data_IF_566601893658
#
_entry.id   IF_566601893658
#
_cell.length_a   1.000
_cell.length_b   1.000
_cell.length_c   1.000
_cell.angle_alpha   90.00
_cell.angle_beta   90.00
_cell.angle_gamma   90.00
#
_symmetry.space_group_name_H-M   'P 1'
#
loop_
_entity.id
_entity.type
_entity.pdbx_description
1 polymer ?
#
# COMPACT_ATOMS: atom_id res chain seq x y z
N UNK A 1 3.04 31.79 -14.59
CA UNK A 1 3.96 31.35 -13.13
C UNK A 1 3.95 30.13 -13.07
N UNK A 2 4.59 29.41 -13.00
CA UNK A 2 4.77 28.13 -12.70
C UNK A 2 5.14 27.46 -11.62
N UNK A 3 4.41 26.90 -10.11
CA UNK A 3 4.58 26.34 -9.10
C UNK A 3 3.50 25.44 -8.76
N UNK A 4 2.95 24.39 -8.99
CA UNK A 4 3.82 23.07 -8.73
C UNK A 4 3.31 23.06 -7.14
N UNK A 5 1.87 22.44 -7.16
CA UNK A 5 1.04 22.03 -5.95
C UNK A 5 1.61 20.99 -5.71
N UNK A 6 2.84 20.30 -5.54
CA UNK A 6 3.12 19.32 -4.50
C UNK A 6 2.67 19.22 -3.26
N UNK A 7 1.31 18.74 -2.98
CA UNK A 7 0.87 18.44 -1.70
C UNK A 7 1.74 17.38 -1.05
N UNK A 8 3.04 18.31 -0.52
CA UNK A 8 3.70 17.45 0.24
C UNK A 8 3.02 17.15 1.73
N UNK A 9 2.39 15.87 1.82
CA UNK A 9 1.87 15.74 3.05
C UNK A 9 3.08 14.55 3.61
N UNK A 10 4.26 15.76 4.10
CA UNK A 10 4.70 14.68 5.46
C UNK A 10 3.83 15.24 6.69
N UNK A 11 3.52 14.15 6.98
CA UNK A 11 2.99 13.81 8.33
C UNK A 11 4.03 14.27 9.49
N UNK A 12 4.19 14.90 10.54
CA UNK A 12 4.38 15.05 11.65
C UNK A 12 4.67 13.43 12.41
N UNK A 13 5.90 13.20 12.10
CA UNK A 13 6.60 11.77 12.91
C UNK A 13 6.23 12.12 14.34
N UNK A 14 5.34 12.28 15.14
CA UNK A 14 5.44 12.41 17.15
C UNK A 14 5.45 11.39 17.13
N UNK A 15 6.73 10.46 17.84
CA UNK A 15 6.80 9.41 18.17
C UNK A 15 8.16 8.61 17.86
N UNK A 16 8.80 7.82 18.83
CA UNK A 16 9.80 7.02 19.04
C UNK A 16 9.96 6.50 16.95
N UNK A 17 11.01 6.57 16.18
CA UNK A 17 11.64 6.61 15.43
C UNK A 17 10.77 4.91 14.71
N UNK A 18 9.35 4.89 14.47
CA UNK A 18 8.84 3.54 14.15
C UNK A 18 9.48 3.66 12.56
N UNK A 19 10.76 2.64 12.42
CA UNK A 19 11.46 2.58 11.26
C UNK A 19 10.55 1.20 10.32
N UNK A 20 9.80 1.97 9.25
CA UNK A 20 8.66 1.25 8.52
C UNK A 20 9.38 0.84 7.62
N UNK A 21 9.31 -0.55 6.92
CA UNK A 21 9.83 -0.79 5.86
C UNK A 21 9.09 -0.61 4.69
N UNK A 22 9.74 0.41 4.00
CA UNK A 22 8.79 0.44 2.79
C UNK A 22 8.70 -0.85 1.30
N UNK A 23 8.10 -1.58 1.02
CA UNK A 23 8.22 -2.74 0.41
C UNK A 23 6.99 -1.98 -0.81
N UNK A 24 8.06 -2.20 -1.96
CA UNK A 24 7.14 -1.44 -3.44
C UNK A 24 6.74 -2.84 -4.00
N UNK A 25 5.91 -3.11 -4.54
CA UNK A 25 5.52 -4.38 -5.73
C UNK A 25 5.12 -4.16 -6.37
N UNK A 26 5.39 -4.03 -7.68
CA UNK A 26 5.12 -4.27 -8.82
C UNK A 26 4.44 -5.09 -9.14
N UNK A 27 3.03 -5.16 -10.11
CA UNK A 27 2.18 -5.96 -10.75
C UNK A 27 2.73 -6.31 -11.82
N UNK A 28 3.02 -7.53 -12.28
CA UNK A 28 3.30 -7.73 -13.64
C UNK A 28 2.21 -7.72 -14.77
N UNK A 29 2.02 -7.45 -15.94
CA UNK A 29 1.09 -7.28 -16.61
C UNK A 29 0.92 -8.42 -17.69
N UNK A 30 -0.41 -9.01 -17.39
CA UNK A 30 -1.50 -9.81 -17.37
C UNK A 30 -1.48 -10.95 -16.38
N UNK A 31 -1.36 -10.21 -15.34
CA UNK A 31 -2.02 -11.21 -14.12
C UNK A 31 -3.02 -11.12 -14.17
N UNK A 32 -4.40 -12.06 -13.71
CA UNK A 32 -5.79 -12.28 -13.68
C UNK A 32 -6.22 -11.19 -12.32
N UNK A 33 -7.19 -10.70 -12.32
CA UNK A 33 -7.70 -10.08 -11.07
C UNK A 33 -8.17 -10.46 -10.25
N UNK A 34 -6.80 -10.24 -9.29
CA UNK A 34 -6.59 -10.91 -7.76
C UNK A 34 -6.79 -9.64 -6.49
N UNK A 35 -7.59 -10.50 -5.80
CA UNK A 35 -7.33 -8.76 -4.55
C UNK A 35 -6.07 -8.66 -3.85
N UNK A 36 -6.29 -7.36 -3.25
CA UNK A 36 -4.91 -6.79 -2.88
C UNK A 36 -4.92 -7.90 -1.42
N UNK A 37 -5.68 -8.29 -0.76
CA UNK A 37 -5.35 -8.61 0.42
C UNK A 37 -4.47 -10.29 0.50
N UNK A 38 -4.82 -10.98 -0.76
CA UNK A 38 -4.53 -12.20 -0.95
C UNK A 38 -3.14 -11.87 -1.92
N UNK A 39 -3.10 -10.73 -2.80
CA UNK A 39 -1.97 -10.53 -3.72
C UNK A 39 -0.63 -10.49 -2.30
N UNK A 40 -1.21 -9.51 -1.37
CA UNK A 40 0.10 -8.97 -0.27
C UNK A 40 0.41 -10.30 0.35
N UNK A 41 -0.10 -11.19 1.20
CA UNK A 41 -0.39 -12.43 1.79
C UNK A 41 1.04 -13.53 0.98
N UNK A 42 0.81 -13.48 -0.23
CA UNK A 42 1.62 -14.17 -1.32
C UNK A 42 3.22 -13.38 -1.68
N UNK A 43 2.92 -11.95 -1.62
CA UNK A 43 4.25 -11.68 -1.90
C UNK A 43 5.25 -10.96 -0.78
N UNK A 44 4.60 -10.91 0.53
CA UNK A 44 5.09 -10.17 2.01
C UNK A 44 5.23 -11.07 2.56
N UNK A 45 6.46 -11.83 2.87
CA UNK A 45 6.81 -12.79 3.52
C UNK A 45 6.66 -12.11 5.14
N UNK A 46 5.91 -13.14 5.76
CA UNK A 46 5.27 -13.26 7.55
C UNK A 46 3.86 -11.85 7.23
N UNK A 47 3.37 -11.59 5.79
CA UNK A 47 2.04 -10.82 6.02
C UNK A 47 1.07 -12.26 6.17
N UNK A 48 0.24 -12.00 7.17
CA UNK A 48 -1.26 -12.75 7.40
C UNK A 48 -2.24 -12.18 6.67
N UNK A 49 -3.52 -12.79 6.20
CA UNK A 49 -4.29 -11.96 5.75
C UNK A 49 -5.28 -10.88 6.82
N UNK A 50 -5.17 -11.11 8.16
CA UNK A 50 -5.78 -9.94 8.66
C UNK A 50 -4.49 -9.09 9.05
N UNK A 51 -3.50 -9.07 9.25
CA UNK A 51 -2.39 -8.23 9.28
C UNK A 51 -2.48 -7.20 7.72
N UNK A 52 -2.76 -7.99 6.88
CA UNK A 52 -2.76 -7.47 5.44
C UNK A 52 -3.89 -6.26 5.81
N UNK A 53 -5.26 -7.01 6.02
CA UNK A 53 -6.48 -6.17 6.24
C UNK A 53 -6.31 -4.57 6.71
N UNK A 54 -5.86 -5.18 7.95
CA UNK A 54 -5.93 -3.67 9.14
C UNK A 54 -4.60 -2.78 8.51
N UNK A 55 -3.23 -3.37 7.71
CA UNK A 55 -2.91 -2.57 6.92
C UNK A 55 -3.60 -1.73 6.10
N UNK A 56 -4.06 -2.87 5.44
CA UNK A 56 -4.93 -1.49 4.03
C UNK A 56 -5.70 -0.55 4.99
N UNK A 57 -6.60 -1.07 6.03
CA UNK A 57 -7.79 -0.42 6.45
C UNK A 57 -6.69 1.14 7.30
N UNK A 58 -5.50 0.86 8.03
CA UNK A 58 -5.28 1.57 8.82
C UNK A 58 -4.02 2.67 7.41
N UNK A 59 -4.38 2.26 5.91
CA UNK A 59 -4.12 3.14 4.96
C UNK A 59 -2.25 3.29 4.77
N UNK A 60 -2.00 2.17 5.48
CA UNK A 60 -0.60 1.39 5.04
C UNK A 60 0.05 1.45 3.75
N UNK A 61 -1.09 0.73 3.15
CA UNK A 61 -1.07 0.20 1.86
C UNK A 61 -1.83 1.21 1.02
N UNK A 62 -0.58 1.34 -0.65
CA UNK A 62 -1.34 2.13 -1.51
C UNK A 62 -1.29 1.30 -2.32
N UNK A 63 -1.63 1.96 -3.76
CA UNK A 63 -1.90 1.33 -5.19
C UNK A 63 -1.89 2.61 -5.90
N UNK A 64 -0.90 2.92 -7.11
CA UNK A 64 -0.51 4.13 -7.44
C UNK A 64 -0.83 4.89 -6.72
N UNK A 65 -0.17 5.25 -5.79
CA UNK A 65 -0.42 6.99 -4.62
C UNK A 65 -1.71 6.76 -3.75
N UNK A 66 -3.08 5.60 -4.01
CA UNK A 66 -4.22 5.91 -3.63
C UNK A 66 -4.41 5.08 -2.01
N UNK A 67 -5.48 4.96 -1.38
CA UNK A 67 -5.16 4.61 -0.56
C UNK A 67 -6.92 3.51 -0.76
N UNK A 68 -6.57 2.19 -0.66
CA UNK A 68 -7.53 1.49 -1.18
C UNK A 68 -8.33 0.45 -0.08
N UNK A 69 -9.39 -0.42 -0.79
CA UNK A 69 -9.96 -1.32 0.19
C UNK A 69 -9.27 -2.75 0.33
N UNK A 70 -9.84 -3.54 1.44
CA UNK A 70 -9.13 -4.83 1.04
C UNK A 70 -9.39 -5.93 0.18
N UNK A 71 -10.87 -5.02 -0.12
CA UNK A 71 -11.37 -6.04 -1.55
C UNK A 71 -11.28 -5.33 -2.91
N UNK A 72 -10.02 -4.52 -2.84
CA UNK A 72 -9.80 -4.03 -4.73
C UNK A 72 -8.99 -5.14 -4.84
N UNK A 73 -9.62 -5.29 -6.81
CA UNK A 73 -9.02 -5.81 -7.01
C UNK A 73 -7.97 -5.21 -7.57
N UNK A 74 -6.45 -5.74 -7.93
CA UNK A 74 -5.74 -5.49 -8.23
C UNK A 74 -5.33 -5.94 -9.79
N UNK A 75 -5.24 -4.41 -10.82
CA UNK A 75 -5.49 -4.90 -12.33
C UNK A 75 -4.08 -4.34 -12.71
N UNK A 76 -2.99 -5.02 -13.70
CA UNK A 76 -2.20 -4.55 -14.39
C UNK A 76 -2.46 -3.67 -15.55
#
# INVERSE_FOLDING_TARGET
MRTADTDDYIEEIDGPEELYEQMTITVDKGQEPYRIDKFLVGRVENATRNKTQKAIESGRVLVNNKMVSANYKVKP
#
